data_IF_743684902538
#
_entry.id   IF_743684902538
#
_cell.length_a   1.000
_cell.length_b   1.000
_cell.length_c   1.000
_cell.angle_alpha   90.00
_cell.angle_beta   90.00
_cell.angle_gamma   90.00
#
_symmetry.space_group_name_H-M   'P 1'
#
loop_
_entity.id
_entity.type
_entity.pdbx_description
1 polymer ?
#
# COMPACT_ATOMS: atom_id res chain seq x y z
N UNK A 1 -20.23 55.16 6.22
CA UNK A 1 -18.92 55.97 5.36
C UNK A 1 -19.68 57.04 4.07
N UNK A 2 -21.26 56.85 4.22
CA UNK A 2 -21.14 58.09 3.18
C UNK A 2 -21.60 59.30 3.55
N UNK A 3 -21.84 59.01 5.22
CA UNK A 3 -22.83 60.11 6.13
C UNK A 3 -21.96 60.71 6.94
N UNK A 4 -20.78 60.68 7.07
CA UNK A 4 -20.03 61.51 8.20
C UNK A 4 -18.50 61.09 7.98
N UNK A 5 -17.64 61.97 6.96
CA UNK A 5 -16.27 62.30 6.74
C UNK A 5 -15.21 61.98 7.86
N UNK A 6 -15.94 62.80 8.82
CA UNK A 6 -14.75 63.26 10.26
C UNK A 6 -14.70 62.22 11.18
N UNK A 7 -15.48 61.18 11.28
CA UNK A 7 -15.08 59.59 12.14
C UNK A 7 -15.02 58.74 11.15
N UNK A 8 -14.33 58.99 9.77
CA UNK A 8 -13.75 57.99 8.99
C UNK A 8 -13.09 57.38 9.08
N UNK A 9 -12.40 57.68 10.05
CA UNK A 9 -10.81 57.01 10.88
C UNK A 9 -11.22 56.44 12.08
N UNK A 10 -12.36 56.31 12.82
CA UNK A 10 -12.71 55.49 13.76
C UNK A 10 -13.27 54.46 13.36
N UNK A 11 -14.10 54.69 12.58
CA UNK A 11 -15.09 53.37 11.19
C UNK A 11 -14.13 52.55 10.59
N UNK A 12 -13.11 53.03 10.54
CA UNK A 12 -11.87 51.94 10.05
C UNK A 12 -11.40 51.14 11.17
N UNK A 13 -11.23 51.41 12.11
CA UNK A 13 -10.37 51.13 13.10
C UNK A 13 -11.89 50.00 13.55
N UNK A 14 -12.57 50.32 14.05
CA UNK A 14 -13.88 49.70 14.46
C UNK A 14 -14.16 48.47 13.26
N UNK A 15 -14.57 49.10 11.99
CA UNK A 15 -14.47 47.68 11.39
C UNK A 15 -12.95 46.32 10.88
N UNK A 16 -12.24 47.25 11.22
CA UNK A 16 -10.56 46.58 11.47
C UNK A 16 -10.66 45.10 12.30
N UNK A 17 -11.41 46.16 13.58
CA UNK A 17 -11.50 44.70 15.22
C UNK A 17 -12.84 44.24 14.73
N UNK A 18 -13.84 44.55 13.95
CA UNK A 18 -14.77 43.78 13.97
C UNK A 18 -14.23 41.99 12.83
N UNK A 19 -13.80 42.51 12.34
CA UNK A 19 -13.60 41.92 10.57
C UNK A 19 -12.11 40.88 11.45
N UNK A 20 -11.41 41.38 12.23
CA UNK A 20 -10.27 40.44 13.26
C UNK A 20 -10.92 39.06 14.19
N UNK A 21 -12.33 39.88 15.01
CA UNK A 21 -12.64 39.52 15.80
C UNK A 21 -13.43 37.97 14.98
N UNK A 22 -14.42 38.27 14.06
CA UNK A 22 -14.91 37.44 13.03
C UNK A 22 -14.04 36.38 12.66
N UNK A 23 -13.16 36.66 12.21
CA UNK A 23 -11.46 35.60 11.62
C UNK A 23 -11.49 34.61 13.08
N UNK A 24 -11.49 35.15 13.98
CA UNK A 24 -11.15 34.33 15.58
C UNK A 24 -12.41 33.41 15.85
N UNK A 25 -13.49 33.81 15.68
CA UNK A 25 -14.59 33.54 15.86
C UNK A 25 -15.16 32.07 14.85
N UNK A 26 -14.76 32.43 13.40
CA UNK A 26 -14.70 31.58 12.27
C UNK A 26 -13.73 30.72 12.72
N UNK A 27 -12.30 30.87 13.22
CA UNK A 27 -10.93 29.98 13.69
C UNK A 27 -12.29 29.15 14.70
N UNK A 28 -12.75 29.64 16.03
CA UNK A 28 -13.32 28.70 16.96
C UNK A 28 -13.94 27.88 16.48
N UNK A 29 -14.98 28.23 15.57
CA UNK A 29 -16.17 27.05 15.17
C UNK A 29 -15.66 26.37 14.17
N UNK A 30 -14.37 26.29 13.18
CA UNK A 30 -13.59 25.37 12.46
C UNK A 30 -13.16 24.04 13.25
N UNK A 31 -12.88 25.01 14.37
CA UNK A 31 -11.89 23.45 15.64
C UNK A 31 -13.12 22.60 16.18
N UNK A 32 -14.22 23.49 16.04
CA UNK A 32 -15.34 22.09 16.23
C UNK A 32 -15.82 21.29 15.21
N UNK A 33 -14.94 21.54 14.07
CA UNK A 33 -15.27 20.97 12.55
C UNK A 33 -13.78 19.65 12.92
N UNK A 34 -14.51 18.62 13.23
CA UNK A 34 -13.30 17.64 13.74
C UNK A 34 -12.87 16.77 12.08
N UNK A 35 -11.71 17.21 11.85
CA UNK A 35 -10.89 16.34 10.56
C UNK A 35 -11.31 15.18 10.75
N UNK A 36 -12.04 14.46 9.55
CA UNK A 36 -11.93 12.69 9.82
C UNK A 36 -10.28 12.21 10.17
N UNK A 37 -10.53 11.29 11.08
CA UNK A 37 -9.13 11.05 11.69
C UNK A 37 -8.78 8.99 10.40
N UNK A 38 -8.29 9.08 9.39
CA UNK A 38 -8.40 8.09 8.37
C UNK A 38 -7.22 6.97 9.44
N UNK A 39 -6.46 7.39 10.28
CA UNK A 39 -5.30 6.56 10.27
C UNK A 39 -6.01 5.58 11.95
N UNK A 40 -5.84 4.24 12.36
CA UNK A 40 -5.89 3.64 12.96
C UNK A 40 -4.95 4.13 14.03
N UNK A 41 -3.66 3.79 13.91
CA UNK A 41 -2.29 4.84 14.72
C UNK A 41 -1.50 5.31 14.53
N UNK A 42 -1.44 6.29 15.43
CA UNK A 42 -0.13 7.09 15.15
C UNK A 42 1.02 6.75 14.40
N UNK A 43 1.86 7.42 13.77
CA UNK A 43 2.91 7.22 13.17
C UNK A 43 3.97 8.20 13.74
N UNK A 44 4.74 7.50 14.31
CA UNK A 44 6.10 8.00 14.62
C UNK A 44 7.19 8.16 13.95
N UNK A 45 7.49 9.35 13.67
CA UNK A 45 9.46 9.46 12.53
C UNK A 45 10.63 8.59 12.82
N UNK A 46 10.00 7.08 13.23
CA UNK A 46 11.56 6.52 13.85
C UNK A 46 12.45 5.98 12.71
N UNK A 47 13.78 6.19 12.86
CA UNK A 47 14.53 5.28 12.18
C UNK A 47 15.33 4.09 12.41
N UNK A 48 14.41 2.85 12.82
CA UNK A 48 14.48 1.54 13.33
C UNK A 48 15.55 0.83 11.88
N UNK A 49 15.76 -0.01 12.56
CA UNK A 49 16.65 -1.07 11.41
C UNK A 49 15.60 -2.03 11.20
N UNK A 50 15.02 -2.04 9.45
CA UNK A 50 14.18 -3.27 9.34
C UNK A 50 14.70 -4.00 8.45
N UNK A 51 14.38 -5.06 8.80
CA UNK A 51 15.40 -6.46 8.03
C UNK A 51 13.81 -7.28 7.22
N UNK A 52 13.07 -7.14 5.88
CA UNK A 52 12.89 -7.63 5.38
C UNK A 52 13.05 -9.11 4.57
N UNK A 53 12.31 -10.43 5.30
CA UNK A 53 12.65 -11.54 5.13
C UNK A 53 11.22 -11.88 4.30
N UNK A 54 11.74 -12.66 3.21
CA UNK A 54 11.05 -13.48 2.22
C UNK A 54 11.90 -14.68 2.47
N UNK A 55 11.38 -16.24 1.65
CA UNK A 55 11.76 -16.87 2.03
C UNK A 55 13.30 -17.51 1.36
N UNK A 56 13.63 -16.78 0.44
CA UNK A 56 14.63 -16.65 -0.20
C UNK A 56 15.70 -15.81 0.38
N UNK A 57 15.76 -14.47 0.46
CA UNK A 57 16.37 -13.29 0.32
C UNK A 57 15.99 -12.86 1.64
N UNK A 58 16.71 -11.89 1.91
CA UNK A 58 16.81 -10.80 3.34
C UNK A 58 17.19 -8.88 2.40
N UNK A 59 16.51 -8.16 2.90
CA UNK A 59 16.60 -6.79 2.58
C UNK A 59 16.89 -5.97 3.92
N UNK A 60 18.10 -5.62 3.87
CA UNK A 60 17.82 -4.83 5.04
C UNK A 60 17.99 -3.54 4.55
N UNK A 61 17.46 -2.41 5.74
CA UNK A 61 16.83 -1.09 5.14
C UNK A 61 16.19 -0.30 6.10
N UNK A 62 15.97 1.12 6.61
CA UNK A 62 15.26 1.74 7.74
C UNK A 62 14.09 2.50 7.78
N UNK A 63 13.46 2.73 8.58
CA UNK A 63 12.13 2.39 8.87
C UNK A 63 12.22 4.17 8.37
N UNK A 64 11.14 5.08 7.91
CA UNK A 64 11.47 6.58 7.49
C UNK A 64 10.03 6.82 8.97
N UNK A 65 8.98 5.70 9.16
CA UNK A 65 8.26 6.22 10.38
C UNK A 65 7.87 4.60 10.68
N UNK A 66 7.05 4.44 12.09
CA UNK A 66 6.70 3.65 12.58
C UNK A 66 5.39 3.48 12.96
N UNK A 67 4.42 2.76 13.17
CA UNK A 67 3.06 2.68 13.66
C UNK A 67 3.13 1.21 14.31
N UNK A 68 2.52 1.19 15.46
CA UNK A 68 1.86 -0.39 15.86
C UNK A 68 0.67 -0.91 14.64
N UNK A 69 0.06 -0.23 13.61
CA UNK A 69 -0.16 -1.30 12.88
C UNK A 69 0.22 -1.47 11.18
N UNK A 70 1.76 -0.87 11.50
CA UNK A 70 2.56 -0.75 10.23
C UNK A 70 3.77 0.38 9.90
N UNK A 71 4.39 0.12 9.29
CA UNK A 71 5.67 1.07 9.15
C UNK A 71 5.87 1.48 7.65
N UNK A 72 6.52 2.34 7.44
CA UNK A 72 6.90 2.88 5.86
C UNK A 72 8.94 2.81 6.01
N UNK A 73 8.81 1.52 5.01
CA UNK A 73 10.62 1.45 4.65
C UNK A 73 11.10 1.68 3.88
N UNK A 74 12.44 2.25 3.96
CA UNK A 74 13.46 2.75 3.03
C UNK A 74 14.52 1.92 2.79
N UNK A 75 14.62 1.28 1.57
CA UNK A 75 15.40 0.02 1.32
C UNK A 75 16.33 0.65 0.06
N UNK A 76 17.18 0.43 0.15
CA UNK A 76 18.46 0.92 -0.60
C UNK A 76 18.50 0.56 -2.26
N UNK A 77 18.01 -1.06 -2.37
CA UNK A 77 17.66 -1.43 -3.73
C UNK A 77 16.33 -1.52 -3.98
N UNK A 78 15.76 -1.56 -5.14
CA UNK A 78 14.46 -2.04 -5.90
C UNK A 78 14.42 -3.96 -5.89
N UNK A 79 13.93 -4.48 -4.81
CA UNK A 79 13.76 -6.00 -4.34
C UNK A 79 12.27 -5.91 -5.41
N UNK A 80 12.55 -7.41 -5.91
CA UNK A 80 11.18 -8.63 -6.42
C UNK A 80 10.57 -8.65 -5.07
N UNK A 81 9.87 -8.31 -4.28
CA UNK A 81 9.14 -8.60 -3.15
C UNK A 81 7.60 -9.26 -3.23
N UNK A 82 7.66 -10.43 -2.79
CA UNK A 82 5.70 -10.13 -2.95
C UNK A 82 5.02 -9.59 -2.15
N UNK A 83 4.24 -9.38 -1.72
CA UNK A 83 2.95 -8.93 -1.17
C UNK A 83 2.60 -8.70 -0.03
N UNK A 84 2.84 -10.42 0.81
CA UNK A 84 3.50 -10.75 2.13
C UNK A 84 4.82 -11.09 2.61
N UNK A 85 5.23 -10.25 3.38
CA UNK A 85 6.43 -10.45 4.12
C UNK A 85 6.96 -10.54 5.26
N UNK A 86 8.19 -11.06 5.86
CA UNK A 86 8.09 -11.11 7.12
C UNK A 86 9.03 -9.64 7.46
N UNK A 87 8.70 -8.57 8.22
CA UNK A 87 9.44 -7.60 8.95
C UNK A 87 9.89 -7.46 10.15
N UNK A 88 11.14 -7.88 10.18
CA UNK A 88 12.04 -7.78 11.69
C UNK A 88 12.27 -5.84 11.78
N UNK A 89 12.08 -5.44 12.59
CA UNK A 89 12.35 -4.41 13.57
C UNK A 89 13.27 -4.50 14.39
N UNK A 90 14.84 -4.18 14.43
CA UNK A 90 15.64 -3.76 15.36
C UNK A 90 15.10 -2.05 16.17
N UNK A 91 14.92 -2.13 17.29
CA UNK A 91 15.46 -1.31 18.10
C UNK A 91 16.41 -1.33 18.92
N UNK A 92 16.77 -0.15 20.15
CA UNK A 92 17.94 -0.38 21.30
C UNK A 92 17.95 -1.13 21.82
N UNK A 93 19.07 -1.45 22.31
CA UNK A 93 19.44 -2.52 23.42
C UNK A 93 19.27 -3.65 22.60
N UNK A 94 19.45 -4.02 21.49
CA UNK A 94 18.83 -5.27 21.03
C UNK A 94 17.41 -6.02 21.09
N UNK A 95 16.54 -5.07 20.71
CA UNK A 95 15.43 -5.71 21.23
C UNK A 95 14.67 -5.47 19.43
N UNK A 96 14.25 -6.84 19.47
CA UNK A 96 14.01 -7.53 18.40
C UNK A 96 12.16 -7.54 17.77
N UNK A 97 11.63 -7.09 17.19
CA UNK A 97 10.54 -7.47 16.70
C UNK A 97 10.08 -8.34 15.23
N UNK A 98 9.54 -9.65 15.42
CA UNK A 98 9.76 -9.99 14.20
C UNK A 98 7.81 -10.44 13.88
N UNK A 99 7.20 -9.65 12.38
CA UNK A 99 5.88 -9.63 12.65
C UNK A 99 5.73 -9.67 11.12
N UNK A 100 4.47 -10.23 10.26
CA UNK A 100 3.89 -10.37 9.28
C UNK A 100 3.62 -8.79 8.94
N UNK A 101 4.11 -8.58 7.32
CA UNK A 101 3.36 -7.37 7.13
C UNK A 101 2.75 -7.56 5.30
N UNK A 102 1.84 -6.94 5.04
CA UNK A 102 1.60 -6.77 3.48
C UNK A 102 1.57 -5.49 3.06
N UNK A 103 2.40 -5.56 1.87
CA UNK A 103 2.58 -3.97 1.22
C UNK A 103 1.77 -3.66 0.58
N UNK A 104 1.31 -2.39 1.03
CA UNK A 104 -0.16 -2.17 0.56
C UNK A 104 0.45 -1.02 -0.66
N UNK A 105 1.76 -0.75 -1.08
CA UNK A 105 2.51 0.17 -2.07
C UNK A 105 3.52 0.35 -2.02
N UNK A 106 4.56 0.72 -3.24
CA UNK A 106 5.68 0.90 -3.60
C UNK A 106 5.75 1.98 -4.37
N UNK A 107 6.86 2.99 -3.77
CA UNK A 107 7.39 3.92 -4.33
C UNK A 107 8.60 3.73 -4.64
N UNK A 108 9.10 3.76 -6.03
CA UNK A 108 10.43 3.91 -6.60
C UNK A 108 10.67 5.08 -6.57
N UNK A 109 12.03 5.50 -6.05
CA UNK A 109 12.89 7.00 -5.83
C UNK A 109 14.34 6.83 -6.38
N UNK A 110 14.55 6.41 -7.69
CA UNK A 110 16.02 6.09 -8.81
C UNK A 110 15.90 4.93 -8.03
N UNK A 111 16.99 4.01 -7.25
CA UNK A 111 17.68 3.29 -6.69
C UNK A 111 16.70 2.56 -5.83
N UNK A 112 16.76 3.58 -5.26
CA UNK A 112 15.99 3.26 -3.50
C UNK A 112 14.67 2.73 -3.47
N UNK A 113 13.75 2.26 -2.88
CA UNK A 113 12.41 1.92 -2.81
C UNK A 113 11.83 2.51 -1.31
N UNK A 114 11.27 2.77 -1.63
CA UNK A 114 9.68 3.25 -0.40
C UNK A 114 8.91 2.24 -0.19
N UNK A 115 8.46 1.19 0.68
CA UNK A 115 7.52 0.45 0.63
C UNK A 115 6.81 0.73 2.09
N UNK A 116 5.65 0.94 1.64
CA UNK A 116 4.44 1.10 2.97
C UNK A 116 3.57 -0.67 2.97
N UNK A 117 4.07 -0.53 4.48
CA UNK A 117 3.71 -1.88 5.13
C UNK A 117 2.49 -1.94 6.31
N UNK A 118 1.51 -2.66 6.22
CA UNK A 118 0.79 -2.67 6.99
C UNK A 118 1.11 -4.06 7.78
N UNK A 119 0.89 -4.12 9.38
CA UNK A 119 0.97 -5.30 10.38
C UNK A 119 0.14 -5.90 10.31
N UNK A 120 0.09 -7.12 9.71
CA UNK A 120 -1.71 -8.32 9.60
C UNK A 120 -1.38 -9.24 10.59
N UNK A 121 -2.34 -10.02 11.26
CA UNK A 121 -2.44 -11.05 12.23
C UNK A 121 -1.35 -10.82 13.51
N UNK A 122 -0.98 -9.92 14.27
CA UNK A 122 -0.25 -9.58 15.15
C UNK A 122 -0.70 -10.48 16.66
N UNK A 123 0.12 -11.42 16.92
CA UNK A 123 0.09 -12.17 18.01
C UNK A 123 0.20 -10.83 19.54
N UNK A 124 -0.23 -11.61 20.40
CA UNK A 124 -0.05 -10.28 21.91
C UNK A 124 1.70 -10.12 22.13
N UNK A 125 2.33 -11.19 21.92
CA UNK A 125 3.83 -11.34 22.60
C UNK A 125 4.43 -10.48 21.28
N UNK A 126 4.21 -10.50 19.88
CA UNK A 126 4.47 -9.75 18.77
C UNK A 126 4.03 -8.10 18.88
N UNK A 127 2.58 -7.89 19.72
CA UNK A 127 2.34 -6.68 19.79
C UNK A 127 3.41 -5.78 20.86
N UNK A 128 3.07 -6.60 21.77
CA UNK A 128 4.62 -6.25 23.11
C UNK A 128 5.43 -5.71 22.89
N UNK A 129 6.15 -7.02 22.08
CA UNK A 129 8.13 -6.75 21.44
C UNK A 129 7.83 -5.38 20.53
N UNK A 130 6.80 -5.23 19.56
CA UNK A 130 6.67 -3.98 18.79
C UNK A 130 6.76 -2.98 19.35
N UNK A 131 5.87 -2.76 20.63
CA UNK A 131 5.66 -1.48 20.98
C UNK A 131 6.86 -1.60 22.14
N UNK A 132 7.79 -2.51 22.99
CA UNK A 132 8.88 -2.06 23.35
C UNK A 132 9.86 -1.63 22.07
N UNK A 133 10.13 -2.10 21.15
CA UNK A 133 10.62 -1.44 19.77
C UNK A 133 10.61 -0.15 19.41
N UNK A 134 9.22 0.31 19.48
CA UNK A 134 8.91 1.21 19.06
C UNK A 134 9.37 2.76 19.95
N UNK A 135 8.71 2.05 21.45
CA UNK A 135 8.68 3.35 22.28
C UNK A 135 9.74 3.24 23.42
N UNK A 136 10.73 2.13 22.97
CA UNK A 136 12.00 2.21 24.26
C UNK A 136 13.35 2.65 24.06
N UNK A 137 13.54 3.67 22.63
CA UNK A 137 14.38 4.20 22.59
C UNK A 137 14.39 5.41 23.40
N UNK A 138 15.17 5.74 24.46
CA UNK A 138 15.45 6.84 25.25
C UNK A 138 15.99 8.14 24.29
N UNK A 139 16.92 7.92 23.50
CA UNK A 139 17.72 8.87 23.19
C UNK A 139 17.09 9.69 21.94
N UNK A 140 16.46 8.88 21.26
CA UNK A 140 15.59 9.72 20.13
C UNK A 140 14.42 10.64 20.59
N UNK A 141 13.83 9.86 22.17
CA UNK A 141 13.26 10.56 23.16
C UNK A 141 13.33 12.11 23.65
N UNK A 142 14.85 11.90 24.05
CA UNK A 142 15.37 13.36 24.73
C UNK A 142 16.18 14.27 23.54
N UNK A 143 16.56 13.84 22.21
CA UNK A 143 17.34 14.27 21.29
C UNK A 143 16.47 15.00 20.31
N UNK A 144 14.33 15.18 20.83
CA UNK A 144 13.43 16.04 20.17
C UNK A 144 13.68 17.36 20.64
N UNK A 145 14.83 18.34 20.06
CA UNK A 145 15.44 19.15 20.31
C UNK A 145 14.33 19.73 19.21
N UNK A 146 12.98 20.69 19.72
CA UNK A 146 12.05 21.32 18.81
C UNK A 146 12.53 22.61 18.66
N UNK A 147 13.59 23.00 17.28
CA UNK A 147 13.56 23.98 17.20
C UNK A 147 12.52 25.06 16.86
N UNK A 148 11.55 25.55 17.20
CA UNK A 148 10.37 26.17 17.40
C UNK A 148 10.78 27.32 17.65
N UNK A 149 11.10 27.93 16.20
CA UNK A 149 11.18 28.76 15.72
C UNK A 149 9.99 29.86 15.91
N UNK A 150 9.71 31.07 16.52
CA UNK A 150 8.20 31.40 16.31
C UNK A 150 8.63 32.56 14.93
N UNK A 151 7.67 32.08 14.21
CA UNK A 151 6.70 32.69 12.79
C UNK A 151 5.68 33.44 13.06
N UNK A 152 5.60 34.59 13.75
CA UNK A 152 4.31 35.09 14.15
C UNK A 152 3.16 35.60 12.67
N UNK A 153 4.09 36.17 11.69
CA UNK A 153 3.42 35.99 10.22
C UNK A 153 2.44 34.76 10.00
N UNK A 154 3.35 33.30 10.30
CA UNK A 154 3.06 32.68 9.47
C UNK A 154 2.04 31.94 10.35
N UNK A 155 1.42 32.03 11.91
CA UNK A 155 0.63 31.53 12.66
C UNK A 155 -0.67 32.23 12.01
N UNK A 156 -0.08 33.71 11.93
CA UNK A 156 -1.46 34.73 11.43
C UNK A 156 -2.16 34.44 9.98
N UNK A 157 -1.31 33.78 8.69
CA UNK A 157 -1.44 32.97 7.93
C UNK A 157 -2.16 31.88 7.63
N UNK A 158 -1.64 31.34 8.90
CA UNK A 158 -2.19 29.81 9.25
C UNK A 158 -3.79 29.87 9.65
N UNK A 159 -4.29 30.97 10.79
CA UNK A 159 -5.49 31.15 11.23
C UNK A 159 -6.45 31.88 9.93
N UNK A 160 -5.45 32.78 9.15
CA UNK A 160 -6.74 32.86 8.04
C UNK A 160 -7.12 32.07 6.79
N UNK A 161 -5.81 30.97 6.99
CA UNK A 161 -6.23 29.85 5.81
C UNK A 161 -6.55 28.46 6.22
N UNK A 162 -7.02 28.61 7.56
CA UNK A 162 -7.75 27.69 8.07
C UNK A 162 -9.04 27.46 7.55
N UNK A 163 -9.58 29.07 7.72
CA UNK A 163 -11.05 28.66 6.80
C UNK A 163 -11.30 27.70 5.62
N UNK A 164 -10.26 28.25 4.27
CA UNK A 164 -10.03 27.79 3.32
C UNK A 164 -9.98 25.92 3.22
N UNK A 165 -9.11 25.70 4.13
CA UNK A 165 -8.44 24.35 4.49
C UNK A 165 -9.44 23.30 4.96
N UNK A 166 -10.46 23.70 5.51
CA UNK A 166 -11.35 22.81 6.45
C UNK A 166 -12.18 22.72 5.55
N UNK A 167 -12.74 23.32 4.14
CA UNK A 167 -13.28 23.19 2.89
C UNK A 167 -12.81 21.89 2.03
N UNK A 168 -11.30 21.89 2.51
CA UNK A 168 -10.35 20.84 1.05
C UNK A 168 -10.61 19.76 1.83
N UNK A 169 -11.52 18.49 1.20
CA UNK A 169 -11.82 17.07 1.28
C UNK A 169 -10.10 16.81 1.09
N UNK A 170 -9.96 15.74 2.15
CA UNK A 170 -8.99 15.14 2.12
C UNK A 170 -8.84 13.78 1.32
N UNK A 171 -8.00 13.72 0.58
CA UNK A 171 -7.67 12.57 -0.51
C UNK A 171 -6.94 11.77 0.08
N UNK A 172 -7.11 10.67 0.94
CA UNK A 172 -6.07 9.01 1.00
C UNK A 172 -5.42 8.90 -0.16
N UNK A 173 -4.44 8.37 0.20
CA UNK A 173 -3.43 7.71 -0.79
C UNK A 173 -3.92 6.38 -0.48
N UNK A 174 -4.24 6.10 -2.31
CA UNK A 174 -4.75 4.78 -2.91
C UNK A 174 -3.92 3.93 -2.76
N UNK A 175 -4.32 2.78 -2.36
CA UNK A 175 -3.18 1.66 -2.53
C UNK A 175 -2.71 1.05 -3.82
N UNK A 176 -1.67 0.53 -3.91
CA UNK A 176 -1.22 0.08 -5.48
C UNK A 176 -1.17 -1.42 -5.38
N UNK A 177 -1.37 -2.18 -6.11
CA UNK A 177 -0.92 -3.64 -6.34
C UNK A 177 0.30 -4.05 -5.67
N UNK A 178 0.92 -4.41 -5.14
CA UNK A 178 2.44 -4.89 -5.29
C UNK A 178 2.50 -6.18 -5.41
N UNK A 179 3.18 -7.27 -6.57
CA UNK A 179 3.11 -8.02 -6.99
C UNK A 179 4.34 -8.31 -7.33
N UNK A 180 4.94 -9.59 -6.81
CA UNK A 180 6.25 -10.31 -7.64
C UNK A 180 6.07 -10.39 -8.82
N UNK A 181 7.05 -10.37 -10.14
CA UNK A 181 7.49 -10.94 -11.17
C UNK A 181 7.89 -12.07 -11.04
N UNK A 182 7.34 -12.72 -12.08
CA UNK A 182 7.44 -14.10 -11.98
C UNK A 182 7.31 -15.05 -13.58
N UNK A 183 7.89 -15.81 -13.49
CA UNK A 183 7.57 -16.48 -14.96
C UNK A 183 7.51 -18.47 -14.90
N UNK A 184 6.11 -18.39 -14.82
CA UNK A 184 5.53 -19.99 -14.72
C UNK A 184 4.83 -20.50 -15.52
N UNK A 185 4.72 -21.61 -16.54
CA UNK A 185 3.90 -22.07 -17.55
C UNK A 185 2.95 -22.92 -16.93
N UNK A 186 1.47 -21.94 -17.32
CA UNK A 186 0.12 -23.32 -16.66
C UNK A 186 -0.50 -23.36 -17.67
N UNK A 187 -1.32 -24.56 -17.70
CA UNK A 187 -2.88 -24.66 -18.22
C UNK A 187 -3.92 -23.87 -17.68
N UNK A 188 -4.37 -23.08 -18.71
CA UNK A 188 -5.55 -22.78 -18.32
C UNK A 188 -7.03 -23.72 -18.99
N UNK A 189 -7.66 -23.97 -17.33
CA UNK A 189 -8.75 -24.90 -17.72
C UNK A 189 -10.53 -24.15 -17.61
N UNK A 190 -11.41 -23.70 -18.52
CA UNK A 190 -12.35 -23.18 -18.40
C UNK A 190 -13.27 -24.34 -18.85
N UNK A 191 -14.99 -24.40 -18.20
CA UNK A 191 -15.86 -25.92 -17.99
C UNK A 191 -16.39 -24.97 -19.37
N UNK A 192 -16.01 -24.39 -20.35
CA UNK A 192 -16.95 -23.58 -21.43
C UNK A 192 -15.88 -24.66 -22.71
N UNK A 193 -14.29 -24.94 -22.62
CA UNK A 193 -13.50 -25.09 -23.45
C UNK A 193 -14.44 -26.82 -23.24
N UNK A 194 -15.01 -27.60 -22.65
CA UNK A 194 -15.20 -28.87 -23.61
C UNK A 194 -13.77 -29.47 -23.10
N UNK A 195 -12.73 -29.72 -22.65
CA UNK A 195 -11.87 -30.47 -22.34
C UNK A 195 -10.26 -29.55 -23.07
N UNK A 196 -10.79 -28.76 -23.54
CA UNK A 196 -9.57 -27.61 -24.31
C UNK A 196 -8.53 -27.29 -22.93
N UNK A 197 -7.24 -27.53 -22.79
CA UNK A 197 -6.49 -26.27 -22.02
C UNK A 197 -5.57 -25.13 -22.78
N UNK A 198 -5.71 -24.12 -22.31
CA UNK A 198 -4.52 -23.05 -22.98
C UNK A 198 -3.46 -22.57 -22.37
N UNK A 199 -2.42 -22.87 -22.64
CA UNK A 199 -1.10 -22.50 -22.65
C UNK A 199 -0.86 -21.20 -22.11
N UNK A 200 -0.49 -21.16 -21.06
CA UNK A 200 -0.32 -19.22 -20.37
C UNK A 200 0.91 -19.20 -19.13
N UNK A 201 1.74 -18.01 -19.17
CA UNK A 201 2.44 -18.03 -18.27
C UNK A 201 2.35 -16.70 -17.37
N UNK A 202 2.42 -17.20 -15.78
CA UNK A 202 2.21 -16.34 -15.03
C UNK A 202 2.97 -15.30 -15.05
N UNK A 203 2.94 -13.81 -14.96
CA UNK A 203 3.58 -12.82 -15.34
C UNK A 203 4.39 -12.01 -13.95
N UNK A 204 2.96 -12.17 -13.01
CA UNK A 204 2.58 -11.56 -11.71
C UNK A 204 2.28 -12.29 -10.73
N UNK A 205 2.56 -12.17 -9.95
CA UNK A 205 1.74 -12.81 -8.47
C UNK A 205 1.54 -12.17 -7.50
N UNK A 206 0.28 -12.25 -6.63
CA UNK A 206 -0.08 -11.53 -5.37
C UNK A 206 -0.53 -12.70 -4.43
N UNK A 207 -0.47 -12.75 -3.06
CA UNK A 207 -1.19 -13.39 -2.51
C UNK A 207 -2.57 -13.46 -2.83
N UNK A 208 -3.83 -12.54 -3.71
CA UNK A 208 -5.11 -12.66 -3.79
C UNK A 208 -5.31 -12.52 -5.78
N UNK A 209 -4.36 -12.06 -6.57
CA UNK A 209 -4.54 -12.00 -7.46
C UNK A 209 -3.40 -12.52 -8.12
N UNK A 210 -3.46 -12.35 -9.65
CA UNK A 210 -2.41 -13.19 -10.20
C UNK A 210 -2.28 -12.54 -12.07
N UNK A 211 -1.47 -12.36 -12.60
CA UNK A 211 -1.10 -11.56 -14.03
C UNK A 211 -0.71 -12.30 -15.33
N UNK A 212 -1.56 -13.30 -15.79
CA UNK A 212 -1.31 -14.04 -16.98
C UNK A 212 -0.90 -13.13 -18.28
N UNK A 213 -0.10 -13.93 -19.05
CA UNK A 213 -0.01 -13.40 -19.98
C UNK A 213 -0.17 -14.80 -21.32
N UNK A 214 -0.70 -15.00 -22.50
CA UNK A 214 -1.27 -16.22 -23.17
C UNK A 214 -1.33 -15.63 -24.82
N UNK A 215 -1.16 -16.23 -25.63
CA UNK A 215 -1.08 -15.82 -27.33
C UNK A 215 -2.23 -16.25 -27.66
N UNK A 216 -2.76 -14.78 -27.76
CA UNK A 216 -4.68 -14.73 -27.80
C UNK A 216 -5.01 -15.60 -29.12
N UNK A 217 -4.02 -16.41 -30.13
CA UNK A 217 -4.90 -17.16 -31.15
C UNK A 217 -5.37 -18.23 -30.27
N UNK A 218 -4.89 -18.86 -29.35
CA UNK A 218 -5.47 -19.72 -28.74
C UNK A 218 -6.91 -19.79 -27.68
N UNK A 219 -7.46 -18.48 -27.84
CA UNK A 219 -8.48 -18.25 -27.64
C UNK A 219 -9.20 -17.93 -27.91
N UNK A 220 -10.35 -18.67 -28.70
CA UNK A 220 -11.83 -18.16 -28.98
C UNK A 220 -13.06 -18.21 -27.58
N UNK A 221 -13.45 -16.96 -27.79
CA UNK A 221 -14.41 -16.37 -27.00
C UNK A 221 -13.90 -15.72 -26.00
N UNK A 222 -13.13 -14.90 -26.47
CA UNK A 222 -12.81 -13.89 -24.95
C UNK A 222 -13.97 -12.82 -24.96
N UNK A 223 -14.49 -12.37 -25.61
CA UNK A 223 -16.72 -11.63 -25.21
C UNK A 223 -16.63 -12.03 -24.56
N UNK A 224 -17.41 -13.25 -24.82
CA UNK A 224 -17.79 -14.16 -23.41
C UNK A 224 -17.25 -14.29 -22.00
N UNK A 225 -16.08 -14.43 -22.02
CA UNK A 225 -15.20 -14.39 -20.71
C UNK A 225 -15.54 -13.16 -20.03
N UNK A 226 -14.63 -12.21 -21.03
CA UNK A 226 -14.81 -10.70 -20.41
C UNK A 226 -16.09 -10.05 -19.39
N UNK A 227 -17.52 -11.16 -20.25
CA UNK A 227 -19.22 -10.58 -19.66
C UNK A 227 -19.02 -11.56 -18.95
N UNK A 228 -18.86 -12.73 -18.84
CA UNK A 228 -19.26 -13.48 -17.59
C UNK A 228 -18.44 -13.92 -16.18
N UNK A 229 -17.21 -13.47 -16.49
CA UNK A 229 -16.09 -13.74 -15.06
C UNK A 229 -15.81 -14.72 -14.17
N UNK A 230 -15.71 -15.68 -15.48
CA UNK A 230 -16.07 -17.15 -14.87
C UNK A 230 -14.74 -17.31 -14.42
N UNK A 231 -15.24 -18.13 -12.98
CA UNK A 231 -14.38 -18.70 -12.25
C UNK A 231 -13.63 -20.16 -13.47
N UNK A 232 -12.16 -19.81 -13.17
CA UNK A 232 -11.39 -20.93 -14.38
C UNK A 232 -10.21 -21.65 -13.41
N UNK A 233 -10.03 -22.76 -13.60
CA UNK A 233 -8.86 -23.44 -13.00
C UNK A 233 -7.52 -23.36 -13.41
N UNK A 234 -6.57 -23.14 -12.71
CA UNK A 234 -4.83 -23.33 -13.47
C UNK A 234 -4.33 -24.33 -12.83
N UNK A 235 -3.74 -24.62 -13.71
CA UNK A 235 -2.93 -26.38 -13.56
C UNK A 235 -1.08 -25.66 -13.62
N UNK A 236 -0.62 -25.18 -12.35
CA UNK A 236 0.56 -25.13 -12.89
C UNK A 236 1.89 -26.30 -13.02
N UNK A 237 2.44 -26.51 -14.37
CA UNK A 237 2.91 -27.34 -14.37
C UNK A 237 4.44 -27.42 -14.29
N UNK A 238 5.48 -27.60 -13.28
CA UNK A 238 6.76 -27.21 -13.25
C UNK A 238 7.47 -28.60 -13.75
N UNK A 239 8.46 -27.97 -14.33
CA UNK A 239 9.24 -29.34 -15.39
C UNK A 239 10.27 -30.26 -14.54
N UNK A 240 10.40 -29.37 -12.84
CA UNK A 240 10.94 -30.47 -12.67
C UNK A 240 10.74 -31.94 -11.30
N UNK A 241 10.44 -32.68 -11.98
CA UNK A 241 9.92 -34.55 -11.84
C UNK A 241 9.75 -35.01 -10.71
N UNK A 242 9.24 -33.97 -9.67
CA UNK A 242 8.98 -34.49 -8.07
C UNK A 242 7.92 -33.62 -7.11
N UNK A 243 7.22 -32.90 -8.22
CA UNK A 243 6.35 -31.76 -6.70
C UNK A 243 4.37 -32.16 -7.34
N UNK A 244 3.62 -31.87 -6.68
CA UNK A 244 2.33 -32.29 -7.14
C UNK A 244 1.97 -31.09 -8.11
N UNK A 245 1.39 -31.29 -9.29
CA UNK A 245 0.54 -30.28 -9.88
C UNK A 245 -0.68 -29.53 -9.02
N UNK A 246 0.11 -27.99 -9.24
CA UNK A 246 -0.43 -27.27 -7.86
C UNK A 246 -2.07 -26.72 -8.89
N UNK A 247 -3.27 -27.02 -8.45
CA UNK A 247 -4.02 -26.77 -9.01
C UNK A 247 -4.74 -25.80 -8.41
N UNK A 248 -4.77 -24.66 -8.93
CA UNK A 248 -5.93 -22.99 -8.45
C UNK A 248 -7.05 -23.06 -8.96
N UNK A 249 -8.09 -22.53 -8.09
CA UNK A 249 -9.36 -21.57 -8.62
C UNK A 249 -9.16 -20.55 -8.94
N UNK A 250 -9.47 -19.83 -9.55
CA UNK A 250 -8.77 -17.79 -10.04
C UNK A 250 -10.40 -17.37 -10.81
N UNK A 251 -10.64 -16.28 -10.55
CA UNK A 251 -11.88 -15.92 -11.06
C UNK A 251 -11.30 -14.55 -12.29
N UNK A 252 -11.83 -14.19 -13.48
CA UNK A 252 -11.52 -13.70 -14.70
C UNK A 252 -12.02 -12.28 -14.19
N UNK A 253 -10.93 -11.23 -13.94
CA UNK A 253 -11.20 -9.56 -13.28
C UNK A 253 -11.45 -9.22 -14.92
N UNK A 254 -10.42 -9.17 -15.45
CA UNK A 254 -9.99 -8.09 -16.80
C UNK A 254 -9.09 -8.76 -17.48
N UNK A 255 -9.40 -8.51 -18.36
CA UNK A 255 -9.00 -8.76 -19.69
C UNK A 255 -8.25 -7.74 -20.72
N UNK A 256 -7.32 -7.73 -20.68
CA UNK A 256 -6.80 -6.63 -21.97
C UNK A 256 -5.69 -6.96 -22.58
N UNK A 257 -5.76 -6.64 -23.93
CA UNK A 257 -5.03 -6.83 -25.38
C UNK A 257 -3.99 -5.77 -25.13
N UNK A 258 -2.35 -6.40 -25.14
CA UNK A 258 -0.98 -6.10 -25.19
C UNK A 258 -0.80 -5.50 -26.78
N UNK A 259 -1.42 -4.61 -27.15
CA UNK A 259 -0.53 -3.88 -28.07
C UNK A 259 0.66 -3.65 -28.14
N UNK A 260 1.35 -4.43 -28.24
CA UNK A 260 3.01 -4.35 -28.17
C UNK A 260 4.09 -4.67 -29.13
N UNK A 261 4.97 -4.08 -29.82
CA UNK A 261 5.03 -4.18 -31.37
C UNK A 261 5.89 -5.48 -31.64
N UNK A 262 5.08 -6.73 -31.99
CA UNK A 262 5.76 -7.71 -32.86
C UNK A 262 4.98 -9.22 -33.06
N UNK A 263 4.67 -9.42 -34.01
CA UNK A 263 3.57 -10.08 -34.50
C UNK A 263 2.77 -11.69 -33.38
N UNK A 264 3.03 -11.26 -31.93
CA UNK A 264 2.06 -12.09 -31.36
C UNK A 264 0.89 -11.34 -30.49
N UNK A 265 -0.19 -11.58 -30.99
CA UNK A 265 -0.94 -11.16 -30.08
C UNK A 265 -1.41 -11.42 -29.10
N UNK A 266 -0.91 -11.04 -27.69
CA UNK A 266 -0.58 -11.16 -26.92
C UNK A 266 -2.08 -10.61 -26.16
N UNK A 267 -1.90 -11.71 -25.17
CA UNK A 267 -3.27 -11.48 -24.22
C UNK A 267 -2.91 -11.03 -22.51
N UNK A 268 -2.72 -10.26 -21.73
CA UNK A 268 -2.91 -10.65 -20.15
C UNK A 268 -4.54 -10.34 -19.34
N UNK A 269 -4.13 -11.56 -18.88
CA UNK A 269 -5.90 -11.58 -18.33
C UNK A 269 -5.36 -11.61 -16.74
N UNK A 270 -5.85 -10.65 -15.79
CA UNK A 270 -6.01 -10.41 -14.39
C UNK A 270 -6.95 -11.53 -13.89
N UNK A 271 -6.32 -12.56 -12.89
CA UNK A 271 -7.31 -12.92 -12.21
C UNK A 271 -7.46 -12.75 -11.10
N UNK A 272 -8.29 -13.12 -9.43
CA UNK A 272 -8.69 -12.71 -8.28
C UNK A 272 -9.39 -14.19 -7.90
N UNK A 273 -8.38 -14.56 -7.02
CA UNK A 273 -8.53 -15.69 -5.70
C UNK A 273 -10.30 -15.46 -5.25
N UNK A 274 -11.11 -16.25 -4.97
CA UNK A 274 -12.34 -16.00 -4.41
C UNK A 274 -11.90 -15.95 -2.83
N UNK A 275 -12.36 -15.61 -2.17
CA UNK A 275 -12.29 -15.85 -0.39
C UNK A 275 -12.64 -16.78 -0.06
N UNK A 276 -13.46 -17.78 -0.36
CA UNK A 276 -14.06 -19.14 0.23
C UNK A 276 -13.09 -19.95 0.34
N UNK A 277 -12.12 -19.65 -0.69
CA UNK A 277 -10.74 -21.14 -0.49
C UNK A 277 -9.65 -20.24 0.10
N UNK A 278 -9.49 -19.01 0.19
CA UNK A 278 -8.05 -18.05 0.63
C UNK A 278 -7.08 -19.30 1.38
N UNK A 279 -7.57 -19.80 2.16
CA UNK A 279 -6.94 -20.47 3.62
C UNK A 279 -5.91 -21.59 2.74
N UNK A 280 -6.78 -22.04 1.92
CA UNK A 280 -6.09 -23.78 1.06
C UNK A 280 -5.58 -22.66 -0.13
N UNK A 281 -5.53 -22.25 -0.70
CA UNK A 281 -4.79 -21.10 -1.74
C UNK A 281 -3.44 -20.76 -1.11
N UNK A 282 -3.32 -20.01 -0.20
CA UNK A 282 -2.24 -18.80 0.25
C UNK A 282 -0.91 -19.88 0.53
N UNK A 283 -1.19 -21.34 0.85
CA UNK A 283 -0.40 -22.88 1.01
C UNK A 283 0.10 -22.61 -0.64
N UNK A 284 -0.86 -23.34 -1.09
CA UNK A 284 -0.14 -23.17 -2.64
C UNK A 284 0.34 -22.40 -3.26
N UNK A 285 -0.12 -21.17 -3.31
CA UNK A 285 0.73 -19.88 -3.62
C UNK A 285 2.08 -19.94 -2.89
N UNK A 286 1.92 -20.06 -1.40
CA UNK A 286 3.55 -19.83 -1.03
C UNK A 286 4.16 -20.88 -1.47
N UNK A 287 3.73 -22.31 -1.78
CA UNK A 287 4.61 -23.14 -2.82
C UNK A 287 4.74 -23.21 -3.65
N UNK A 288 4.16 -22.45 -4.54
CA UNK A 288 4.68 -21.86 -5.58
C UNK A 288 5.98 -20.92 -5.96
N UNK A 289 5.78 -19.78 -4.77
CA UNK A 289 6.85 -18.72 -4.75
C UNK A 289 7.88 -19.43 -4.09
N UNK A 290 7.93 -20.44 -3.83
CA UNK A 290 8.82 -21.07 -3.05
C UNK A 290 9.64 -21.97 -4.13
N UNK A 291 9.38 -22.38 -5.36
CA UNK A 291 9.40 -23.09 -6.02
C UNK A 291 9.82 -22.77 -7.37
N UNK A 292 9.46 -21.70 -7.97
CA UNK A 292 10.12 -20.36 -9.23
C UNK A 292 10.72 -19.91 -9.05
N UNK A 293 11.63 -19.50 -7.75
CA UNK A 293 13.15 -19.14 -7.41
C UNK A 293 14.23 -20.66 -7.45
#
# INVERSE_FOLDING_TARGET
LWLRPEDSQAVIVNVFWSIFNLILLMAACLVAFEQPQLRRAHRMPRKLTAVIHTPQQSWRGETVNVSESGAQILLNTRPNIPDQIRVELEGDYGHKCLVRGRVMREVAMGDQVRLFVDFINLTGTQQDDLVLVIYSDVNEWYSQRRSETDHPLESLKFIATSIRRVFREFRPAKETKVRQKVQAPVQLYWDYWKNYSVSATITEIGTHDLRLELDGHQISNLDIMQKTKPLISLLVTQESNHLQDLSFLAKVETIEQLVDSGSVNSIAIELSFPESIEEQQQLKIRQLLNSLD
#
